data_IF_059667955501
#
_entry.id   IF_059667955501
#
_cell.length_a   1.000
_cell.length_b   1.000
_cell.length_c   1.000
_cell.angle_alpha   90.00
_cell.angle_beta   90.00
_cell.angle_gamma   90.00
#
_symmetry.space_group_name_H-M   'P 1'
#
loop_
_entity.id
_entity.type
_entity.pdbx_description
1 polymer ?
#
# COMPACT_ATOMS: atom_id res chain seq x y z
N UNK A 1 -0.24 -9.12 14.14
CA UNK A 1 -1.15 -10.51 13.46
C UNK A 1 -1.12 -10.41 11.73
N UNK A 2 0.05 -10.82 11.38
CA UNK A 2 0.28 -11.11 9.81
C UNK A 2 -1.19 -12.30 9.77
N UNK A 3 -2.01 -12.44 8.75
CA UNK A 3 -2.86 -12.95 8.58
C UNK A 3 -2.08 -13.87 7.48
N UNK A 4 -1.31 -15.34 7.80
CA UNK A 4 -1.19 -16.05 6.60
C UNK A 4 -2.27 -16.83 6.24
N UNK A 5 -2.15 -16.23 4.55
CA UNK A 5 -3.47 -17.10 4.30
C UNK A 5 -3.32 -16.98 2.36
N UNK A 6 -3.19 -18.04 1.92
CA UNK A 6 -2.42 -18.08 0.07
C UNK A 6 -4.16 -17.91 -0.17
N UNK A 7 -4.58 -16.56 -0.98
CA UNK A 7 -6.11 -15.79 -1.25
C UNK A 7 -5.42 -16.29 -2.26
N UNK A 8 -6.41 -17.43 -2.89
CA UNK A 8 -6.57 -17.73 -4.36
C UNK A 8 -7.02 -16.49 -5.01
N UNK A 9 -7.16 -16.17 -5.95
CA UNK A 9 -7.78 -14.78 -6.92
C UNK A 9 -9.05 -15.99 -7.60
N UNK A 10 -10.39 -15.77 -7.79
CA UNK A 10 -11.22 -16.64 -7.90
C UNK A 10 -10.90 -16.07 -9.78
N UNK A 11 -10.72 -17.35 -10.67
CA UNK A 11 -10.57 -17.65 -11.95
C UNK A 11 -12.26 -16.87 -12.49
N UNK A 12 -12.40 -15.88 -13.45
CA UNK A 12 -13.57 -15.61 -14.26
C UNK A 12 -14.09 -16.89 -15.08
N UNK A 13 -15.08 -17.86 -15.06
CA UNK A 13 -15.65 -18.93 -15.58
C UNK A 13 -15.71 -18.50 -17.30
N UNK A 14 -15.18 -18.97 -18.25
CA UNK A 14 -15.48 -18.27 -19.63
C UNK A 14 -17.06 -18.56 -19.43
N UNK A 15 -18.09 -17.65 -19.78
CA UNK A 15 -19.44 -17.63 -20.16
C UNK A 15 -19.27 -18.58 -21.57
N UNK A 16 -18.99 -19.42 -22.08
CA UNK A 16 -19.59 -20.03 -23.29
C UNK A 16 -20.87 -20.17 -23.81
N UNK A 17 -20.99 -19.21 -24.74
CA UNK A 17 -22.35 -19.16 -25.27
C UNK A 17 -22.19 -19.72 -26.95
N UNK A 18 -22.42 -21.20 -26.70
CA UNK A 18 -22.38 -21.66 -28.31
C UNK A 18 -21.07 -21.32 -29.19
N UNK A 19 -19.84 -21.81 -28.67
CA UNK A 19 -18.70 -22.12 -29.73
C UNK A 19 -17.67 -21.26 -30.20
N UNK A 20 -18.26 -19.86 -29.34
CA UNK A 20 -16.80 -18.81 -29.14
C UNK A 20 -16.12 -18.92 -28.03
N UNK A 21 -15.21 -19.32 -27.57
CA UNK A 21 -14.61 -18.75 -26.35
C UNK A 21 -14.27 -17.67 -25.98
N UNK A 22 -15.27 -17.02 -25.34
CA UNK A 22 -14.56 -15.02 -25.05
C UNK A 22 -12.51 -15.48 -24.05
N UNK A 23 -12.29 -14.85 -24.59
CA UNK A 23 -10.47 -14.98 -23.51
C UNK A 23 -10.92 -14.39 -22.08
N UNK A 24 -10.76 -15.87 -21.60
CA UNK A 24 -10.71 -15.64 -20.02
C UNK A 24 -9.57 -15.15 -19.84
N UNK A 25 -10.02 -14.06 -18.70
CA UNK A 25 -9.04 -12.90 -17.90
C UNK A 25 -8.25 -13.88 -16.95
N UNK A 26 -6.78 -14.22 -17.72
CA UNK A 26 -6.11 -15.15 -16.70
C UNK A 26 -5.82 -14.11 -15.29
N UNK A 27 -5.92 -14.42 -14.26
CA UNK A 27 -5.87 -13.57 -13.35
C UNK A 27 -4.47 -14.57 -12.93
N UNK A 28 -3.37 -13.52 -12.22
CA UNK A 28 -2.25 -14.26 -11.54
C UNK A 28 -2.75 -15.08 -9.99
N UNK A 29 -2.06 -16.48 -10.40
CA UNK A 29 -2.62 -17.42 -9.30
C UNK A 29 -2.61 -16.98 -8.00
N UNK A 30 -1.46 -15.97 -7.69
CA UNK A 30 -1.29 -15.07 -6.08
C UNK A 30 -1.58 -13.60 -6.54
N UNK A 31 -2.25 -12.93 -5.23
CA UNK A 31 -2.46 -11.36 -5.31
C UNK A 31 -1.61 -10.98 -4.19
N UNK A 32 -1.05 -10.09 -4.06
CA UNK A 32 -0.82 -8.99 -2.80
C UNK A 32 -2.01 -8.64 -2.47
N UNK A 33 -2.40 -8.96 -0.83
CA UNK A 33 -3.27 -8.19 -0.39
C UNK A 33 -3.02 -7.27 0.60
N UNK A 34 -3.71 -6.31 0.56
CA UNK A 34 -3.20 -5.19 1.90
C UNK A 34 -3.86 -5.52 2.76
N UNK A 35 -3.28 -5.90 3.79
CA UNK A 35 -3.48 -5.83 5.40
C UNK A 35 -3.90 -4.61 6.27
N UNK A 36 -2.83 -3.49 5.56
CA UNK A 36 -2.95 -1.94 6.75
C UNK A 36 -2.28 -1.48 5.49
N UNK A 37 -3.19 0.30 5.85
CA UNK A 37 -2.71 0.89 4.96
C UNK A 37 -2.34 2.15 6.24
N UNK A 38 -1.47 2.86 6.14
CA UNK A 38 -0.86 4.52 6.56
C UNK A 38 -1.13 5.66 5.81
N UNK A 39 -1.83 6.75 6.22
CA UNK A 39 -1.67 7.52 5.36
C UNK A 39 -1.78 9.26 6.00
N UNK A 40 -0.40 9.83 5.60
CA UNK A 40 -0.99 11.34 6.26
C UNK A 40 -2.10 12.14 6.67
N UNK A 41 -3.60 12.46 5.88
CA UNK A 41 -4.09 13.10 5.74
C UNK A 41 -5.16 12.27 6.54
N UNK A 42 -6.06 13.38 7.41
CA UNK A 42 -7.44 12.37 8.03
C UNK A 42 -8.50 12.50 6.78
N UNK A 43 -8.74 13.22 5.93
CA UNK A 43 -9.56 13.87 5.12
C UNK A 43 -9.39 12.27 4.09
N UNK A 44 -7.83 12.00 4.16
CA UNK A 44 -7.77 10.57 3.00
C UNK A 44 -8.13 9.12 3.99
N UNK A 45 -7.91 9.57 5.18
CA UNK A 45 -8.70 8.35 5.77
C UNK A 45 -10.41 7.85 6.01
N UNK A 46 -10.66 9.22 5.84
CA UNK A 46 -12.11 9.22 6.05
C UNK A 46 -12.84 8.69 4.75
N UNK A 47 -12.33 9.45 3.47
CA UNK A 47 -13.12 9.10 2.36
C UNK A 47 -12.79 7.38 1.82
N UNK A 48 -11.44 7.12 2.35
CA UNK A 48 -10.89 5.50 2.59
C UNK A 48 -11.93 4.54 3.35
N UNK A 49 -12.17 4.95 4.56
CA UNK A 49 -12.99 3.85 5.15
C UNK A 49 -14.75 4.33 5.13
N UNK A 50 -15.52 5.38 4.40
CA UNK A 50 -16.61 5.57 4.26
C UNK A 50 -16.97 4.86 2.98
N UNK A 51 -16.03 5.29 1.62
CA UNK A 51 -16.40 4.72 0.45
C UNK A 51 -15.98 3.13 0.42
N UNK A 52 -15.08 2.91 0.74
CA UNK A 52 -14.23 1.74 0.61
C UNK A 52 -13.97 0.54 1.52
N UNK A 53 -14.60 1.20 3.05
CA UNK A 53 -14.36 0.03 3.96
C UNK A 53 -12.83 -0.46 4.35
N UNK A 54 -12.12 0.76 3.92
CA UNK A 54 -10.66 0.32 3.89
C UNK A 54 -9.68 0.36 4.61
N UNK A 55 -8.81 -0.21 5.80
CA UNK A 55 -8.44 -0.11 7.01
C UNK A 55 -7.05 0.79 6.74
N UNK A 56 -7.04 2.52 6.75
CA UNK A 56 -6.88 2.95 6.43
C UNK A 56 -6.52 3.78 7.81
N UNK A 57 -5.22 4.20 8.46
CA UNK A 57 -4.78 4.51 9.71
C UNK A 57 -3.80 5.80 9.64
N UNK A 58 -4.07 6.45 10.17
CA UNK A 58 -3.53 8.04 10.16
C UNK A 58 -1.94 7.88 10.60
N UNK A 59 -1.00 8.23 10.35
CA UNK A 59 0.37 8.29 10.65
C UNK A 59 1.60 9.37 10.18
N UNK A 60 2.40 9.51 10.54
CA UNK A 60 3.65 10.47 10.36
C UNK A 60 4.42 9.70 9.60
N UNK A 61 5.20 10.27 8.34
CA UNK A 61 6.30 9.88 7.79
C UNK A 61 6.92 11.21 8.06
N UNK A 62 8.28 9.78 8.30
CA UNK A 62 9.62 10.83 7.33
C UNK A 62 10.16 10.28 6.98
N UNK A 63 10.99 10.90 5.50
CA UNK A 63 11.98 10.94 4.50
C UNK A 63 13.74 11.14 4.63
N UNK A 64 14.08 10.65 4.12
CA UNK A 64 15.54 10.84 4.37
C UNK A 64 15.91 11.71 3.28
N UNK A 65 15.37 12.18 2.44
CA UNK A 65 15.50 13.11 1.47
C UNK A 65 13.95 13.62 0.88
N UNK A 66 14.03 14.90 0.59
CA UNK A 66 13.64 15.63 -0.12
C UNK A 66 12.53 14.99 -1.77
N UNK A 67 11.38 15.44 -1.76
CA UNK A 67 10.85 14.92 -3.31
C UNK A 67 12.04 15.54 -4.11
N UNK A 68 11.87 14.77 -5.03
CA UNK A 68 12.83 14.85 -6.26
C UNK A 68 11.74 15.68 -7.30
N UNK A 69 12.76 16.47 -7.91
CA UNK A 69 12.70 17.66 -8.50
C UNK A 69 12.27 16.92 -9.73
N UNK A 70 11.68 17.73 -10.70
CA UNK A 70 11.42 17.00 -11.97
C UNK A 70 12.84 17.32 -12.69
N UNK A 71 13.25 16.47 -13.88
CA UNK A 71 14.37 16.13 -14.38
C UNK A 71 15.62 15.98 -13.47
N UNK A 72 15.47 15.78 -12.19
CA UNK A 72 16.66 15.02 -11.58
C UNK A 72 16.85 13.73 -11.37
N UNK A 73 18.01 13.31 -10.78
CA UNK A 73 17.73 11.97 -10.34
C UNK A 73 16.90 11.39 -9.00
N UNK A 74 16.47 10.73 -8.80
CA UNK A 74 15.56 10.16 -7.24
C UNK A 74 17.66 9.86 -6.22
N UNK A 75 17.50 9.80 -5.27
CA UNK A 75 18.20 9.79 -4.50
C UNK A 75 18.91 7.49 -4.43
N UNK A 76 20.10 7.68 -4.01
CA UNK A 76 20.69 6.27 -4.36
C UNK A 76 20.11 5.56 -3.13
N UNK A 77 19.76 5.75 -2.49
CA UNK A 77 19.23 5.37 -1.02
C UNK A 77 18.15 5.87 -0.27
N UNK A 78 17.00 5.91 0.38
CA UNK A 78 15.82 6.66 0.34
C UNK A 78 15.36 5.57 1.90
N UNK A 79 15.48 6.68 3.05
CA UNK A 79 14.93 5.83 4.19
C UNK A 79 13.11 6.45 4.47
N UNK A 80 12.27 5.66 4.57
CA UNK A 80 11.50 6.20 4.70
C UNK A 80 10.84 5.69 6.52
N UNK A 81 10.14 5.95 7.11
CA UNK A 81 9.75 5.96 8.65
C UNK A 81 8.35 6.28 9.08
N UNK A 82 8.14 5.51 9.61
CA UNK A 82 6.40 5.66 10.08
C UNK A 82 6.37 5.66 11.47
N UNK A 83 5.82 6.97 11.87
CA UNK A 83 5.84 7.23 13.57
C UNK A 83 3.92 7.43 13.28
N UNK A 84 3.52 6.76 15.09
CA UNK A 84 2.33 7.25 15.34
C UNK A 84 1.70 8.77 15.27
N UNK A 85 0.54 9.09 15.05
CA UNK A 85 0.02 10.24 14.43
C UNK A 85 -0.06 11.30 15.29
N UNK A 86 0.61 11.17 16.88
CA UNK A 86 0.54 11.79 17.82
C UNK A 86 1.89 12.17 18.24
N UNK A 87 2.79 11.51 17.67
CA UNK A 87 4.31 11.82 17.68
C UNK A 87 4.56 13.11 17.25
N UNK A 88 5.79 13.88 17.37
CA UNK A 88 6.31 14.85 16.65
C UNK A 88 8.00 14.74 16.28
N UNK A 89 8.33 15.38 16.00
CA UNK A 89 9.90 15.16 15.37
C UNK A 89 10.47 15.88 16.29
N UNK A 90 11.79 14.66 16.76
CA UNK A 90 12.05 15.01 17.97
C UNK A 90 12.02 13.82 19.16
N UNK A 91 10.82 13.52 19.19
CA UNK A 91 10.50 12.61 20.04
C UNK A 91 11.11 11.36 20.18
N UNK A 92 11.86 10.76 21.21
CA UNK A 92 12.28 9.43 21.13
C UNK A 92 11.61 8.52 20.86
N UNK A 93 10.48 8.31 20.21
CA UNK A 93 9.65 7.17 19.63
C UNK A 93 10.22 6.68 18.56
N UNK A 94 10.45 5.46 18.65
CA UNK A 94 10.55 4.09 17.90
C UNK A 94 9.61 3.89 16.87
N UNK A 95 10.07 4.56 15.56
CA UNK A 95 9.16 4.01 14.56
C UNK A 95 8.65 2.72 14.49
N UNK A 96 7.24 1.76 14.24
CA UNK A 96 6.88 1.16 14.14
C UNK A 96 7.27 0.29 12.98
N UNK A 97 7.58 1.23 11.97
CA UNK A 97 8.06 0.55 10.63
C UNK A 97 9.07 1.73 9.98
N UNK A 98 9.90 0.88 9.64
CA UNK A 98 11.74 1.64 8.64
C UNK A 98 11.73 0.70 7.94
N UNK A 99 11.95 1.34 6.31
CA UNK A 99 12.30 0.74 5.38
C UNK A 99 13.64 1.65 4.72
N UNK A 100 14.41 0.79 4.13
CA UNK A 100 15.48 1.66 3.29
C UNK A 100 15.25 1.12 1.57
N UNK A 101 15.05 2.10 0.82
CA UNK A 101 14.57 1.75 -0.39
C UNK A 101 15.86 2.30 -1.53
N UNK A 102 16.15 0.86 -2.27
CA UNK A 102 17.52 1.41 -3.11
C UNK A 102 16.86 0.85 -4.45
N UNK A 103 17.13 1.82 -5.60
CA UNK A 103 16.41 1.62 -7.06
C UNK A 103 17.27 0.47 -7.59
#
# INVERSE_FOLDING_TARGET
MLIPGNFSVPQPYAFSNGGNEAPCIKFPKKALRIARIYVSQRTTVYNGRLNWIIPKHLARFEFSAPPTTPGTKPPESLTVQVFPPDSKAGDEVKPPFRVTLTP
#
